data_IF_703520098636
#
_entry.id   IF_703520098636
#
_cell.length_a   1.000
_cell.length_b   1.000
_cell.length_c   1.000
_cell.angle_alpha   90.00
_cell.angle_beta   90.00
_cell.angle_gamma   90.00
#
_symmetry.space_group_name_H-M   'P 1'
#
loop_
_entity.id
_entity.type
_entity.pdbx_description
1 polymer ?
#
# COMPACT_ATOMS: atom_id res chain seq x y z
N UNK A 1 24.55 -20.06 -6.21
CA UNK A 1 24.01 -19.42 -5.02
C UNK A 1 22.92 -18.57 -5.91
N UNK A 2 21.94 -18.77 -6.44
CA UNK A 2 20.48 -17.80 -7.17
C UNK A 2 19.95 -16.93 -6.04
N UNK A 3 20.25 -15.69 -6.01
CA UNK A 3 19.39 -14.31 -5.70
C UNK A 3 17.77 -14.12 -6.57
N UNK A 4 17.25 -14.74 -5.56
CA UNK A 4 15.53 -14.19 -6.23
C UNK A 4 14.72 -12.97 -6.15
N UNK A 5 14.70 -12.01 -6.82
CA UNK A 5 14.30 -10.94 -6.87
C UNK A 5 12.98 -11.21 -6.47
N UNK A 6 12.20 -11.63 -5.22
CA UNK A 6 11.10 -11.59 -5.06
C UNK A 6 9.85 -10.43 -4.68
N UNK A 7 9.99 -9.34 -6.14
CA UNK A 7 8.79 -8.23 -5.55
C UNK A 7 7.65 -8.59 -6.32
N UNK A 8 7.22 -10.25 -6.77
CA UNK A 8 6.37 -10.96 -7.21
C UNK A 8 5.53 -11.90 -7.03
N UNK A 9 5.76 -12.11 -5.01
CA UNK A 9 5.31 -13.31 -4.90
C UNK A 9 4.39 -13.07 -3.40
N UNK A 10 3.54 -12.43 -3.83
CA UNK A 10 2.86 -12.02 -2.49
C UNK A 10 1.31 -13.57 -2.40
N UNK A 11 0.81 -14.13 -3.58
CA UNK A 11 0.42 -15.32 -3.67
C UNK A 11 1.32 -16.45 -3.63
N UNK A 12 0.81 -17.30 -2.70
CA UNK A 12 1.79 -18.95 -2.80
C UNK A 12 1.76 -19.27 -3.98
N UNK A 13 2.88 -19.72 -4.82
CA UNK A 13 2.81 -20.44 -6.02
C UNK A 13 1.26 -21.11 -6.32
N UNK A 14 0.89 -21.90 -5.72
CA UNK A 14 -0.43 -23.12 -5.73
C UNK A 14 -1.60 -22.43 -5.86
N UNK A 15 -1.77 -20.65 -5.39
CA UNK A 15 -3.10 -19.81 -5.37
C UNK A 15 -2.80 -19.53 -6.48
N UNK A 16 -1.86 -18.94 -7.46
CA UNK A 16 -1.61 -18.01 -8.58
C UNK A 16 -2.18 -19.48 -9.83
N UNK A 17 -1.55 -20.84 -9.64
CA UNK A 17 -2.39 -21.77 -10.57
C UNK A 17 -3.74 -22.02 -10.42
N UNK A 18 -4.49 -21.96 -9.22
CA UNK A 18 -5.97 -22.00 -8.89
C UNK A 18 -6.69 -20.83 -9.57
N UNK A 19 -5.82 -19.87 -9.19
CA UNK A 19 -6.68 -18.69 -10.48
C UNK A 19 -6.89 -18.48 -12.02
N UNK A 20 -5.58 -19.18 -12.19
CA UNK A 20 -5.55 -19.53 -13.18
C UNK A 20 -6.16 -20.73 -14.39
N UNK A 21 -6.67 -21.92 -13.46
CA UNK A 21 -7.78 -22.84 -13.66
C UNK A 21 -8.69 -22.70 -14.59
N UNK A 22 -8.64 -24.03 -15.56
CA UNK A 22 -9.67 -23.62 -16.44
C UNK A 22 -11.16 -24.05 -15.92
N UNK A 23 -11.21 -24.77 -14.66
CA UNK A 23 -12.48 -24.56 -13.97
C UNK A 23 -12.89 -23.48 -13.65
N UNK A 24 -14.03 -23.30 -13.35
CA UNK A 24 -14.57 -21.49 -13.08
C UNK A 24 -14.77 -22.24 -11.30
N UNK A 25 -14.90 -23.07 -11.06
CA UNK A 25 -15.31 -23.47 -9.96
C UNK A 25 -13.98 -23.56 -9.02
N UNK A 26 -12.84 -24.16 -8.78
CA UNK A 26 -11.44 -23.70 -8.48
C UNK A 26 -10.82 -22.44 -8.41
N UNK A 27 -11.21 -21.74 -9.60
CA UNK A 27 -11.01 -20.41 -9.68
C UNK A 27 -11.91 -19.75 -8.26
N UNK A 28 -13.06 -19.46 -8.36
CA UNK A 28 -14.23 -19.36 -7.29
C UNK A 28 -12.79 -19.45 -6.02
N UNK A 29 -13.21 -20.83 -5.85
CA UNK A 29 -12.84 -21.21 -4.45
C UNK A 29 -11.61 -20.39 -4.10
N UNK A 30 -10.14 -20.59 -4.96
CA UNK A 30 -9.07 -19.85 -4.76
C UNK A 30 -9.53 -17.89 -4.24
N UNK A 31 -10.69 -17.26 -5.12
CA UNK A 31 -11.21 -16.19 -4.39
C UNK A 31 -11.23 -16.11 -2.98
N UNK A 32 -12.46 -17.01 -2.67
CA UNK A 32 -12.57 -16.87 -1.25
C UNK A 32 -11.70 -17.11 -0.28
N UNK A 33 -10.25 -18.19 -0.81
CA UNK A 33 -8.78 -18.56 -0.06
C UNK A 33 -8.50 -17.47 -0.39
N UNK A 34 -8.10 -16.57 -0.83
CA UNK A 34 -7.50 -14.96 -0.59
C UNK A 34 -7.33 -14.43 1.15
N UNK A 35 -6.39 -15.20 1.97
CA UNK A 35 -6.55 -14.42 3.14
C UNK A 35 -5.14 -13.38 3.11
N UNK A 36 -5.39 -12.43 3.96
CA UNK A 36 -3.85 -11.35 4.32
C UNK A 36 -3.67 -10.24 3.92
N UNK A 37 -3.12 -9.63 4.09
CA UNK A 37 -2.73 -8.31 3.89
C UNK A 37 -3.01 -7.84 2.48
N UNK A 38 -4.13 -6.94 1.96
CA UNK A 38 -4.08 -6.60 0.28
C UNK A 38 -3.05 -6.19 0.42
N UNK A 39 -2.45 -6.43 -1.16
CA UNK A 39 -1.35 -5.90 -1.45
C UNK A 39 -1.76 -5.33 -3.07
N UNK A 40 -1.65 -4.51 -4.01
CA UNK A 40 -1.57 -3.82 -4.92
C UNK A 40 -1.87 -5.12 -5.87
N UNK A 41 -0.79 -5.96 -5.87
CA UNK A 41 -1.17 -7.18 -6.82
C UNK A 41 -2.34 -7.88 -6.83
N UNK A 42 -2.47 -8.11 -5.75
CA UNK A 42 -3.99 -9.03 -5.48
C UNK A 42 -5.51 -8.36 -5.18
N UNK A 43 -4.80 -7.14 -4.93
CA UNK A 43 -5.94 -5.99 -5.72
C UNK A 43 -6.87 -5.92 -7.05
N UNK A 44 -5.57 -5.90 -7.64
CA UNK A 44 -5.28 -6.05 -9.41
C UNK A 44 -5.77 -6.94 -9.62
N UNK A 45 -5.13 -8.24 -8.92
CA UNK A 45 -6.08 -9.20 -9.82
C UNK A 45 -7.69 -9.42 -9.53
N UNK A 46 -7.90 -8.78 -8.56
CA UNK A 46 -9.78 -9.15 -8.11
C UNK A 46 -10.13 -8.01 -9.30
N UNK A 47 -9.26 -6.90 -9.66
CA UNK A 47 -10.17 -6.23 -10.52
C UNK A 47 -10.51 -6.79 -11.77
N UNK A 48 -9.13 -7.27 -12.72
CA UNK A 48 -8.76 -8.39 -13.97
C UNK A 48 -9.96 -9.37 -13.53
N UNK A 49 -10.41 -10.38 -12.59
CA UNK A 49 -11.40 -10.94 -12.30
C UNK A 49 -12.58 -10.64 -12.25
N UNK A 50 -12.94 -9.76 -11.93
CA UNK A 50 -14.42 -8.81 -11.86
C UNK A 50 -14.62 -8.85 -13.08
N UNK A 51 -13.99 -8.22 -14.14
CA UNK A 51 -14.07 -8.04 -15.36
C UNK A 51 -14.00 -9.07 -16.41
N UNK A 52 -13.64 -11.02 -16.13
CA UNK A 52 -13.99 -12.31 -16.50
C UNK A 52 -15.06 -12.47 -17.42
N UNK A 53 -15.16 -13.22 -18.64
CA UNK A 53 -16.00 -13.47 -19.46
C UNK A 53 -16.91 -14.72 -18.73
N UNK A 54 -16.62 -15.13 -17.51
CA UNK A 54 -17.17 -16.31 -17.17
C UNK A 54 -17.86 -15.42 -15.76
N UNK A 55 -19.65 -15.55 -15.71
CA UNK A 55 -20.26 -14.94 -14.42
C UNK A 55 -20.19 -15.20 -13.16
N UNK A 56 -19.67 -16.50 -13.18
CA UNK A 56 -19.42 -16.88 -11.66
C UNK A 56 -18.25 -16.22 -10.93
N UNK A 57 -16.90 -16.32 -11.85
CA UNK A 57 -16.07 -16.16 -11.26
C UNK A 57 -15.70 -14.36 -11.13
N UNK A 58 -16.54 -13.66 -12.22
CA UNK A 58 -16.81 -12.29 -12.12
C UNK A 58 -17.37 -12.06 -10.52
N UNK A 59 -18.72 -12.44 -10.23
CA UNK A 59 -19.53 -12.48 -9.57
C UNK A 59 -18.67 -12.72 -8.22
N UNK A 60 -18.03 -13.82 -7.82
CA UNK A 60 -16.62 -14.44 -6.71
C UNK A 60 -15.47 -13.10 -6.24
N UNK A 61 -15.09 -12.49 -7.72
CA UNK A 61 -13.93 -11.50 -7.36
C UNK A 61 -15.23 -9.91 -7.16
N UNK A 62 -15.88 -9.75 -7.65
CA UNK A 62 -16.63 -8.78 -7.23
C UNK A 62 -17.50 -8.62 -5.51
N UNK A 63 -17.52 -10.11 -5.01
CA UNK A 63 -17.96 -10.11 -3.90
C UNK A 63 -16.96 -9.94 -2.42
N UNK A 64 -15.81 -10.74 -3.33
CA UNK A 64 -14.12 -10.09 -2.41
C UNK A 64 -14.23 -8.88 -2.02
N UNK A 65 -13.90 -8.19 -3.43
CA UNK A 65 -13.81 -6.91 -3.73
C UNK A 65 -14.86 -5.67 -2.46
N UNK A 66 -15.94 -6.14 -2.95
CA UNK A 66 -16.92 -5.77 -1.93
C UNK A 66 -16.68 -5.81 -0.57
N UNK A 67 -16.53 -6.33 0.11
CA UNK A 67 -15.81 -6.94 1.31
C UNK A 67 -14.70 -6.16 1.38
N UNK A 68 -13.70 -6.40 0.97
CA UNK A 68 -12.87 -5.65 1.14
C UNK A 68 -12.43 -4.03 1.56
N UNK A 69 -13.75 -3.07 0.53
CA UNK A 69 -14.04 -1.93 0.85
C UNK A 69 -14.75 -1.63 2.00
N UNK A 70 -15.97 -2.65 2.42
CA UNK A 70 -16.37 -2.60 3.64
C UNK A 70 -15.86 -2.79 4.58
N UNK A 71 -14.56 -3.55 4.68
CA UNK A 71 -13.54 -3.75 5.84
C UNK A 71 -12.88 -2.44 5.77
N UNK A 72 -11.90 -1.48 4.92
CA UNK A 72 -11.28 -0.78 4.76
C UNK A 72 -12.38 0.40 5.40
N UNK A 73 -13.30 1.09 5.11
CA UNK A 73 -14.78 1.99 5.65
C UNK A 73 -14.75 1.99 6.44
N UNK A 74 -15.03 0.19 7.88
CA UNK A 74 -15.10 0.43 9.12
C UNK A 74 -13.83 0.58 9.84
N UNK A 75 -12.94 0.60 9.45
CA UNK A 75 -11.34 0.58 9.84
C UNK A 75 -11.41 2.45 9.79
N UNK A 76 -11.81 2.96 8.57
CA UNK A 76 -11.66 4.61 8.56
C UNK A 76 -12.70 4.96 9.99
N UNK A 77 -13.77 4.12 9.65
CA UNK A 77 -14.81 4.87 11.13
C UNK A 77 -14.07 4.55 12.32
N UNK A 78 -13.68 3.41 12.46
CA UNK A 78 -13.49 3.49 13.74
C UNK A 78 -12.34 3.99 14.54
N UNK A 79 -11.34 4.20 13.54
CA UNK A 79 -10.13 5.24 13.75
C UNK A 79 -10.31 6.85 13.52
N UNK A 80 -11.42 7.07 12.90
CA UNK A 80 -12.03 8.71 13.40
C UNK A 80 -12.74 8.61 14.42
N UNK A 81 -13.34 7.61 14.77
CA UNK A 81 -14.32 7.83 16.15
C UNK A 81 -13.07 7.54 17.15
N UNK A 82 -12.06 6.79 16.97
CA UNK A 82 -10.92 7.21 18.10
C UNK A 82 -10.02 8.31 18.38
N UNK A 83 -10.12 8.87 17.27
CA UNK A 83 -8.82 10.22 17.39
C UNK A 83 -10.14 11.34 18.10
N UNK A 84 -11.39 10.98 17.04
CA UNK A 84 -12.82 12.12 18.12
C UNK A 84 -12.87 11.86 19.66
N UNK A 85 -12.18 10.63 19.89
CA UNK A 85 -12.52 10.68 21.67
C UNK A 85 -11.02 10.75 22.37
N UNK A 86 -9.98 10.56 21.80
CA UNK A 86 -8.73 10.66 22.20
C UNK A 86 -7.67 11.48 21.20
N UNK A 87 -8.03 12.88 20.65
CA UNK A 87 -7.31 13.62 20.17
C UNK A 87 -5.76 13.28 20.17
N UNK A 88 -5.45 13.44 21.50
CA UNK A 88 -4.05 13.40 21.83
C UNK A 88 -3.36 12.25 21.56
N UNK A 89 -3.81 10.80 21.29
CA UNK A 89 -3.49 9.80 20.67
C UNK A 89 -2.67 9.59 20.01
N UNK A 90 -1.13 8.95 19.97
CA UNK A 90 -0.40 8.95 18.75
C UNK A 90 -1.04 7.60 17.72
N UNK A 91 -1.14 6.94 18.74
CA UNK A 91 -2.00 5.37 18.12
C UNK A 91 -2.86 5.64 17.18
N UNK A 92 -4.24 6.37 17.52
CA UNK A 92 -5.32 6.66 17.11
C UNK A 92 -4.82 7.44 16.13
N UNK A 93 -4.22 8.89 15.65
CA UNK A 93 -3.87 8.71 14.65
C UNK A 93 -3.03 8.40 13.47
N UNK A 94 -2.45 7.85 14.24
CA UNK A 94 -0.99 7.19 13.37
C UNK A 94 -2.46 5.92 12.47
N UNK A 95 -3.46 5.39 13.43
CA UNK A 95 -3.85 4.53 12.93
C UNK A 95 -5.10 5.03 11.50
N UNK A 96 -5.86 6.24 11.93
CA UNK A 96 -6.41 7.08 11.03
C UNK A 96 -5.16 7.22 9.80
N UNK A 97 -4.73 7.98 9.87
CA UNK A 97 -3.86 8.10 8.38
C UNK A 97 -3.21 6.94 7.72
N UNK A 98 -3.11 5.84 8.55
CA UNK A 98 -3.02 4.28 7.61
C UNK A 98 -4.09 4.26 7.10
N UNK A 99 -4.92 4.53 7.55
CA UNK A 99 -6.51 4.16 7.29
C UNK A 99 -7.16 4.68 5.88
N UNK A 100 -6.59 5.99 6.19
CA UNK A 100 -7.03 6.51 4.69
C UNK A 100 -6.17 6.21 3.56
N UNK A 101 -4.73 6.61 4.08
CA UNK A 101 -3.67 5.76 3.24
C UNK A 101 -4.34 4.55 2.40
N UNK A 102 -4.24 3.63 3.12
CA UNK A 102 -4.77 2.25 2.82
C UNK A 102 -5.73 2.50 1.55
N UNK A 103 -6.93 2.96 2.28
CA UNK A 103 -7.98 3.39 1.09
C UNK A 103 -7.94 3.56 -0.06
N UNK A 104 -7.11 5.32 0.16
CA UNK A 104 -6.77 5.86 -0.78
C UNK A 104 -5.96 5.09 -2.36
N UNK A 105 -5.35 3.83 -1.54
CA UNK A 105 -4.43 3.04 -2.37
C UNK A 105 -5.12 2.27 -3.39
N UNK A 106 -6.37 1.87 -2.45
CA UNK A 106 -6.62 0.41 -2.79
C UNK A 106 -7.70 0.23 -3.20
N UNK A 107 -9.05 1.15 -3.34
CA UNK A 107 -10.14 1.22 -3.79
C UNK A 107 -10.45 2.64 -4.63
N UNK A 108 -10.02 4.10 -4.31
CA UNK A 108 -10.28 5.05 -4.90
C UNK A 108 -9.61 4.80 -6.04
N UNK A 109 -10.62 4.46 -7.20
CA UNK A 109 -10.77 4.89 -8.31
C UNK A 109 -10.99 6.60 -9.09
N UNK A 110 -11.79 7.09 -8.17
CA UNK A 110 -11.47 8.78 -8.88
C UNK A 110 -10.33 9.20 -8.27
N UNK A 111 -9.99 10.09 -8.69
CA UNK A 111 -8.39 10.88 -8.79
C UNK A 111 -8.83 11.98 -7.53
N UNK A 112 -9.97 12.67 -7.72
CA UNK A 112 -10.38 13.90 -6.42
C UNK A 112 -10.64 12.82 -5.06
N UNK A 113 -11.57 12.20 -5.06
CA UNK A 113 -11.09 11.62 -3.80
C UNK A 113 -10.40 11.16 -3.33
N UNK A 114 -9.36 9.95 -4.21
CA UNK A 114 -8.28 9.70 -4.20
C UNK A 114 -7.08 10.81 -3.36
N UNK A 115 -7.11 11.83 -4.05
CA UNK A 115 -5.89 13.19 -3.70
C UNK A 115 -6.80 13.65 -2.10
N UNK A 116 -7.85 13.70 -2.14
CA UNK A 116 -8.38 13.73 -0.79
C UNK A 116 -7.91 13.23 0.60
N UNK A 117 -8.03 11.45 0.04
CA UNK A 117 -7.42 10.53 1.24
C UNK A 117 -6.21 10.71 1.50
N UNK A 118 -5.61 10.96 0.37
CA UNK A 118 -4.19 11.02 0.13
C UNK A 118 -4.06 12.53 1.69
N UNK A 119 -4.45 13.46 0.72
CA UNK A 119 -4.36 14.64 2.27
C UNK A 119 -4.88 14.60 3.42
N UNK A 120 -5.42 13.82 3.94
CA UNK A 120 -6.07 13.05 5.09
C UNK A 120 -4.79 12.12 5.87
N UNK A 121 -4.27 11.18 5.03
CA UNK A 121 -3.12 10.67 5.41
C UNK A 121 -1.86 11.68 5.74
N UNK A 122 -1.44 12.30 4.99
CA UNK A 122 -0.86 12.95 5.13
C UNK A 122 -0.69 14.06 5.83
N UNK A 123 -1.78 14.57 6.37
CA UNK A 123 -1.72 15.67 7.24
C UNK A 123 -1.85 14.46 8.60
N UNK A 124 -2.44 13.73 8.87
CA UNK A 124 -2.07 12.76 9.93
C UNK A 124 -0.62 12.11 10.27
N UNK A 125 0.48 12.23 9.49
CA UNK A 125 1.37 12.14 9.61
C UNK A 125 2.68 12.83 9.77
N UNK A 126 2.37 14.19 9.35
CA UNK A 126 2.84 15.87 9.49
C UNK A 126 2.39 15.49 10.73
N UNK A 127 1.13 15.26 11.39
CA UNK A 127 0.82 15.67 12.82
C UNK A 127 1.65 14.40 13.86
N UNK A 128 1.95 13.36 13.54
CA UNK A 128 2.92 12.64 14.02
C UNK A 128 4.20 12.78 14.15
N UNK A 129 4.77 13.39 13.11
CA UNK A 129 6.28 14.06 13.06
C UNK A 129 6.61 14.89 13.83
N UNK A 130 5.57 16.07 13.73
CA UNK A 130 5.70 17.29 14.13
C UNK A 130 5.17 17.26 16.00
N UNK A 131 4.19 16.73 16.11
CA UNK A 131 3.80 17.13 17.62
C UNK A 131 4.16 15.91 18.58
N UNK A 132 4.33 14.66 17.92
CA UNK A 132 4.93 13.17 18.71
C UNK A 132 5.63 13.01 18.08
N UNK A 133 6.31 12.09 19.04
CA UNK A 133 8.42 11.86 19.29
C UNK A 133 8.45 11.13 17.63
N UNK A 134 9.20 11.61 16.43
CA UNK A 134 8.89 11.01 15.71
C UNK A 134 9.63 9.62 15.28
N UNK A 135 9.00 8.85 14.97
CA UNK A 135 9.41 7.59 14.42
C UNK A 135 9.75 7.63 12.95
N UNK A 136 10.93 6.42 12.61
CA UNK A 136 11.34 6.14 11.44
C UNK A 136 9.79 5.40 10.41
N UNK A 137 9.02 4.70 11.11
CA UNK A 137 8.05 4.76 10.46
C UNK A 137 7.04 5.27 9.65
N UNK A 138 7.03 6.69 10.51
CA UNK A 138 5.81 7.83 9.86
C UNK A 138 6.67 8.64 8.69
N UNK A 139 7.76 8.46 8.85
CA UNK A 139 9.03 9.15 7.44
C UNK A 139 8.62 7.89 6.81
N UNK A 140 8.59 6.65 6.58
CA UNK A 140 8.22 5.52 5.98
C UNK A 140 6.77 6.05 5.26
N UNK A 141 6.09 6.19 6.11
CA UNK A 141 4.72 6.09 5.28
C UNK A 141 4.22 7.87 4.65
N UNK A 142 4.79 8.22 5.55
CA UNK A 142 4.76 10.05 4.72
C UNK A 142 4.89 9.52 2.96
N UNK A 143 6.38 9.33 3.36
CA UNK A 143 7.12 9.42 1.92
C UNK A 143 6.40 8.06 0.84
N UNK A 144 5.88 7.30 1.47
CA UNK A 144 4.51 6.63 0.91
C UNK A 144 3.73 7.24 0.17
N UNK A 145 2.50 8.28 0.98
CA UNK A 145 1.71 9.04 0.63
C UNK A 145 2.38 9.97 -0.64
N UNK A 146 3.34 10.93 0.18
CA UNK A 146 3.83 11.94 -0.73
C UNK A 146 4.20 11.21 -2.31
N UNK A 147 4.76 9.68 -2.66
CA UNK A 147 4.59 9.55 -3.42
C UNK A 147 3.79 8.99 -4.16
N UNK A 148 2.70 8.64 -3.68
CA UNK A 148 1.19 8.50 -4.40
C UNK A 148 0.85 9.70 -4.71
N UNK A 149 1.19 11.00 -4.29
CA UNK A 149 0.72 12.28 -4.52
C UNK A 149 1.78 12.91 -5.79
N UNK A 150 2.69 12.32 -6.30
CA UNK A 150 3.42 12.55 -7.02
C UNK A 150 4.54 13.42 -6.37
N UNK A 151 4.88 13.76 -5.05
CA UNK A 151 5.56 14.31 -4.92
C UNK A 151 7.08 13.78 -4.42
N UNK A 152 7.91 13.48 -5.16
CA UNK A 152 8.92 12.86 -5.53
C UNK A 152 9.96 13.27 -4.51
N UNK A 153 9.94 14.51 -5.02
CA UNK A 153 11.39 14.84 -4.13
C UNK A 153 11.51 15.38 -2.62
N UNK A 154 10.12 15.64 -2.41
CA UNK A 154 9.69 15.30 -0.93
C UNK A 154 9.87 13.76 0.03
N UNK A 155 9.49 13.14 -0.69
CA UNK A 155 9.53 11.69 -0.69
C UNK A 155 10.83 10.96 -0.06
N UNK A 156 11.43 11.64 -1.46
CA UNK A 156 13.37 11.16 -1.22
C UNK A 156 13.51 11.65 -0.43
N UNK A 157 13.23 12.51 0.18
CA UNK A 157 14.01 13.60 1.82
C UNK A 157 13.10 12.68 2.80
N UNK A 158 12.00 12.09 3.21
CA UNK A 158 11.77 11.48 3.90
C UNK A 158 11.98 9.82 4.23
N UNK A 159 12.76 9.04 2.96
CA UNK A 159 13.49 8.01 2.69
C UNK A 159 14.59 8.30 3.16
N UNK A 160 15.30 9.28 3.13
CA UNK A 160 17.06 10.16 3.13
C UNK A 160 16.92 9.66 5.22
N UNK A 161 15.93 10.15 5.60
CA UNK A 161 16.16 10.20 7.18
C UNK A 161 15.73 8.62 8.03
N UNK A 162 15.47 8.03 7.09
CA UNK A 162 15.68 6.58 7.59
C UNK A 162 17.09 6.08 7.13
N UNK A 163 17.46 6.45 6.11
CA UNK A 163 18.73 5.84 5.96
C UNK A 163 19.82 6.65 6.41
N UNK A 164 19.62 7.55 6.95
CA UNK A 164 20.38 8.47 8.09
C UNK A 164 20.51 8.10 9.14
N UNK A 165 19.44 6.67 10.28
CA UNK A 165 19.31 5.82 11.15
C UNK A 165 20.05 4.45 10.30
N UNK A 166 19.76 4.19 9.18
CA UNK A 166 19.67 2.81 9.18
C UNK A 166 20.17 2.57 7.49
N UNK A 167 21.36 2.79 7.09
CA UNK A 167 22.25 2.94 5.96
C UNK A 167 21.71 1.45 5.29
N UNK A 168 21.44 0.76 5.97
CA UNK A 168 20.81 -0.79 5.07
C UNK A 168 19.52 -0.91 4.91
N UNK A 169 18.78 -0.22 5.32
CA UNK A 169 17.26 -0.72 4.52
C UNK A 169 16.65 -0.70 3.42
N UNK A 170 17.06 -1.88 3.19
CA UNK A 170 16.05 -2.45 2.07
C UNK A 170 14.81 -1.65 1.25
N UNK A 171 13.88 -1.88 2.72
CA UNK A 171 12.67 -1.22 2.20
C UNK A 171 12.74 0.32 1.44
N UNK A 172 13.50 1.43 2.82
CA UNK A 172 14.05 2.58 2.40
C UNK A 172 14.69 2.79 0.68
N UNK A 173 15.68 2.00 0.67
CA UNK A 173 16.54 2.15 -0.37
C UNK A 173 15.91 1.72 -1.55
N UNK A 174 14.86 0.65 -1.83
CA UNK A 174 14.02 0.29 -2.92
C UNK A 174 12.90 1.55 -3.49
N UNK A 175 12.61 2.52 -2.35
CA UNK A 175 11.95 3.31 -2.58
C UNK A 175 12.73 4.32 -3.04
N UNK A 176 13.99 4.72 -2.87
CA UNK A 176 14.71 5.95 -3.13
C UNK A 176 15.21 5.40 -4.78
N UNK A 177 15.23 4.17 -4.96
CA UNK A 177 15.18 3.71 -6.49
C UNK A 177 14.09 4.01 -7.27
N UNK A 178 13.04 3.67 -6.94
CA UNK A 178 11.74 3.90 -7.63
C UNK A 178 11.67 5.62 -7.76
N UNK A 179 11.61 6.27 -6.63
CA UNK A 179 11.83 7.63 -6.80
C UNK A 179 12.46 8.45 -7.97
N UNK A 180 13.73 7.65 -7.61
CA UNK A 180 15.05 7.85 -8.27
C UNK A 180 14.66 7.99 -10.38
N UNK A 181 13.88 7.02 -10.08
CA UNK A 181 13.45 6.16 -11.59
C UNK A 181 12.50 7.06 -12.02
N UNK A 182 11.30 7.47 -11.57
CA UNK A 182 10.44 8.43 -11.83
C UNK A 182 10.83 9.60 -11.70
N UNK A 183 11.78 10.50 -11.41
CA UNK A 183 12.94 11.79 -11.91
C UNK A 183 13.76 11.76 -12.89
N UNK A 184 13.90 10.64 -13.25
CA UNK A 184 15.11 10.30 -14.14
C UNK A 184 16.36 10.54 -13.63
N UNK A 185 16.68 10.20 -12.27
CA UNK A 185 17.99 10.39 -12.10
C UNK A 185 18.61 9.38 -11.75
N UNK A 186 18.95 8.71 -13.28
CA UNK A 186 19.70 7.64 -13.00
C UNK A 186 20.92 7.06 -12.80
N UNK A 187 22.02 8.32 -12.43
CA UNK A 187 22.66 8.14 -12.10
C UNK A 187 23.49 7.93 -10.72
N UNK A 188 22.07 7.87 -9.43
CA UNK A 188 22.25 8.03 -8.43
C UNK A 188 21.45 6.44 -8.10
N UNK A 189 21.04 5.97 -9.18
CA UNK A 189 20.44 4.16 -8.52
C UNK A 189 21.36 3.11 -8.47
N UNK A 190 22.43 3.09 -9.05
CA UNK A 190 23.33 1.88 -9.22
C UNK A 190 24.47 2.22 -7.56
N UNK A 191 24.39 3.01 -7.18
CA UNK A 191 24.98 3.06 -5.93
C UNK A 191 23.98 2.69 -4.88
N UNK A 192 22.57 2.94 -5.16
CA UNK A 192 21.48 2.65 -4.00
C UNK A 192 21.66 0.71 -4.29
N UNK A 193 21.47 0.62 -5.51
CA UNK A 193 21.77 -1.03 -5.63
C UNK A 193 22.52 -1.96 -5.03
N UNK A 194 23.98 -1.14 -5.13
CA UNK A 194 24.83 -1.80 -4.53
C UNK A 194 24.80 -2.15 -2.76
N UNK A 195 23.75 -1.72 -2.11
CA UNK A 195 23.37 -1.41 -0.90
C UNK A 195 21.94 -2.42 -0.46
N UNK A 196 21.50 -2.97 -1.17
CA UNK A 196 20.70 -3.81 -1.03
C UNK A 196 20.97 -4.90 -1.07
#
# INVERSE_FOLDING_TARGET
>A
MKFKFDNFLDLPEPLLDRLADANPEVRCQAIRDLRGKYSRVLINTLWRLKNNSNPQVSQAANDKLTRLEMHLRKQIFFFHQWVKKNPDSPAAVAGSALSYFRFAQFWVQDDGLRKYFLQKALDGFNLLIRAYQPKLLYFYYRGLVLMALGEYRLAAANFGQILKKHPHRHSALLKLIEIFYHLGYFRFIPPLCRRI
#
